data_IF_475232036320
#
_entry.id   IF_475232036320
#
_cell.length_a   1.000
_cell.length_b   1.000
_cell.length_c   1.000
_cell.angle_alpha   90.00
_cell.angle_beta   90.00
_cell.angle_gamma   90.00
#
_symmetry.space_group_name_H-M   'P 1'
#
loop_
_entity.id
_entity.type
_entity.pdbx_description
1 polymer ?
#
# COMPACT_ATOMS: atom_id res chain seq x y z
N UNK A 1 -61.33 54.98 -4.90
CA UNK A 1 -59.69 55.49 -4.83
C UNK A 1 -59.03 54.45 -4.00
N UNK A 2 -59.05 52.94 -4.63
CA UNK A 2 -58.43 51.73 -3.77
C UNK A 2 -57.18 51.57 -4.39
N UNK A 3 -56.02 51.68 -3.05
CA UNK A 3 -54.84 51.35 -3.58
C UNK A 3 -54.35 49.89 -3.01
N UNK A 4 -54.06 49.00 -4.56
CA UNK A 4 -53.82 47.85 -4.16
C UNK A 4 -52.25 47.64 -4.16
N UNK A 5 -52.12 47.35 -3.06
CA UNK A 5 -50.54 47.34 -2.50
C UNK A 5 -50.07 45.70 -3.44
N UNK A 6 -49.38 45.41 -4.49
CA UNK A 6 -48.55 44.55 -4.50
C UNK A 6 -47.92 43.65 -3.36
N UNK A 7 -47.60 43.09 -2.89
CA UNK A 7 -47.03 42.25 -2.54
C UNK A 7 -46.26 41.16 -3.30
N UNK A 8 -44.57 41.23 -3.52
CA UNK A 8 -44.12 40.24 -4.72
C UNK A 8 -43.38 39.67 -3.17
N UNK A 9 -43.84 38.12 -3.10
CA UNK A 9 -43.02 37.46 -2.61
C UNK A 9 -41.62 36.78 -3.16
N UNK A 10 -40.78 37.34 -2.47
CA UNK A 10 -39.45 36.62 -2.96
C UNK A 10 -39.14 35.51 -2.52
N UNK A 11 -39.21 34.46 -3.31
CA UNK A 11 -38.94 32.82 -2.60
C UNK A 11 -37.48 32.62 -2.79
N UNK A 12 -36.79 33.23 -2.05
CA UNK A 12 -35.05 32.78 -1.88
C UNK A 12 -35.32 30.97 -1.87
N UNK A 13 -34.96 30.28 -2.41
CA UNK A 13 -34.55 28.90 -3.13
C UNK A 13 -32.93 28.52 -2.20
N UNK A 14 -33.30 27.98 -0.94
CA UNK A 14 -31.97 27.26 -0.60
C UNK A 14 -31.55 26.01 -1.05
N UNK A 15 -30.24 26.75 -1.68
CA UNK A 15 -29.72 25.85 -2.38
C UNK A 15 -28.71 24.67 -1.18
N UNK A 16 -29.50 23.78 -0.61
CA UNK A 16 -28.58 23.10 0.67
C UNK A 16 -27.81 22.21 0.08
N UNK A 17 -26.59 22.60 -0.41
CA UNK A 17 -25.48 21.98 -1.00
C UNK A 17 -25.67 20.82 -0.10
N UNK A 18 -25.74 19.90 0.10
CA UNK A 18 -25.45 18.87 0.78
C UNK A 18 -23.84 18.21 0.94
N UNK A 19 -22.96 18.65 1.43
CA UNK A 19 -21.66 18.50 1.52
C UNK A 19 -21.48 16.86 2.02
N UNK A 20 -21.76 16.01 1.09
CA UNK A 20 -21.44 14.51 1.15
C UNK A 20 -20.39 14.51 2.12
N UNK A 21 -20.01 14.47 3.33
CA UNK A 21 -18.70 14.26 4.31
C UNK A 21 -18.52 12.82 3.53
N UNK A 22 -17.97 12.78 2.84
CA UNK A 22 -17.58 11.33 1.86
C UNK A 22 -16.28 10.88 3.36
N UNK A 23 -16.86 10.10 4.56
CA UNK A 23 -16.46 9.71 5.50
C UNK A 23 -15.34 8.26 4.51
N UNK A 24 -14.39 8.66 5.56
CA UNK A 24 -13.36 7.41 5.27
C UNK A 24 -13.92 6.05 5.91
N UNK A 25 -13.71 5.24 4.61
CA UNK A 25 -13.99 3.67 4.66
C UNK A 25 -13.39 3.11 5.19
N UNK A 26 -13.07 1.55 5.66
CA UNK A 26 -12.79 0.33 6.05
C UNK A 26 -12.65 -0.53 4.85
N UNK A 27 -11.45 -0.44 4.04
CA UNK A 27 -11.20 -1.29 2.97
C UNK A 27 -10.57 -2.48 3.14
N UNK A 28 -11.01 -3.89 3.16
CA UNK A 28 -10.36 -4.87 3.25
C UNK A 28 -10.12 -5.74 1.68
N UNK A 29 -9.18 -6.72 1.76
CA UNK A 29 -8.97 -7.62 1.14
C UNK A 29 -8.35 -8.40 1.60
N UNK A 30 -9.44 -9.72 1.07
CA UNK A 30 -9.37 -11.74 2.26
C UNK A 30 -8.20 -12.17 0.92
N UNK A 31 -7.88 -11.90 0.00
CA UNK A 31 -7.37 -12.13 -1.43
C UNK A 31 -5.64 -11.68 -1.08
N UNK A 32 -5.46 -10.55 -0.59
CA UNK A 32 -4.12 -10.04 -0.33
C UNK A 32 -3.97 -9.67 0.94
N UNK A 33 -4.79 -10.07 1.92
CA UNK A 33 -4.82 -10.03 3.52
C UNK A 33 -4.28 -9.10 4.04
N UNK A 34 -5.19 -7.56 3.68
CA UNK A 34 -4.76 -6.73 4.21
C UNK A 34 -6.52 -5.41 4.34
N UNK A 35 -6.66 -4.79 5.44
CA UNK A 35 -7.29 -4.02 5.49
C UNK A 35 -6.55 -2.04 5.62
N UNK A 36 -7.29 -1.13 5.12
CA UNK A 36 -7.05 0.27 5.41
C UNK A 36 -7.94 0.78 5.67
N UNK A 37 -7.95 2.08 6.02
CA UNK A 37 -8.82 2.96 5.97
C UNK A 37 -8.65 3.89 4.12
N UNK A 38 -9.69 4.51 3.21
CA UNK A 38 -9.10 4.92 2.78
C UNK A 38 -10.67 6.40 2.23
N UNK A 39 -10.30 7.35 1.60
CA UNK A 39 -11.83 8.10 1.42
C UNK A 39 -12.56 7.84 0.49
N UNK A 40 -12.51 6.35 0.05
CA UNK A 40 -13.59 6.32 -1.22
C UNK A 40 -13.00 4.74 -1.47
N UNK A 41 -13.84 4.01 -2.54
CA UNK A 41 -13.73 2.41 -2.89
C UNK A 41 -12.54 2.21 -4.07
N UNK A 42 -11.77 1.32 -3.67
CA UNK A 42 -10.50 1.23 -4.44
C UNK A 42 -11.06 0.56 -6.06
N UNK A 43 -10.47 1.14 -7.10
CA UNK A 43 -10.13 0.50 -8.06
C UNK A 43 -9.21 -0.74 -7.90
N UNK A 44 -9.30 -1.70 -8.65
CA UNK A 44 -8.27 -2.75 -8.47
C UNK A 44 -7.86 -3.22 -10.08
N UNK A 45 -6.43 -3.05 -10.18
CA UNK A 45 -5.85 -3.65 -10.88
C UNK A 45 -4.70 -4.91 -11.38
N UNK A 46 -4.70 -5.70 -11.68
CA UNK A 46 -3.34 -6.96 -11.48
C UNK A 46 -2.55 -6.21 -12.89
N UNK A 47 -1.21 -5.84 -12.30
CA UNK A 47 0.17 -5.96 -12.98
C UNK A 47 1.26 -6.69 -12.68
N UNK A 48 2.20 -6.59 -13.11
CA UNK A 48 3.32 -7.37 -12.91
C UNK A 48 4.36 -6.43 -12.31
N UNK A 49 5.04 -6.96 -11.25
CA UNK A 49 6.47 -5.98 -10.71
C UNK A 49 7.56 -6.26 -10.89
N UNK A 50 8.23 -5.60 -11.54
CA UNK A 50 9.89 -5.94 -11.70
C UNK A 50 10.50 -5.94 -10.24
N UNK A 51 10.69 -7.22 -9.69
CA UNK A 51 11.77 -7.22 -8.52
C UNK A 51 13.27 -6.86 -9.11
N UNK A 52 14.20 -6.29 -7.79
CA UNK A 52 15.68 -6.33 -7.82
C UNK A 52 16.51 -6.85 -9.00
N UNK A 53 15.88 -7.91 -8.11
CA UNK A 53 16.68 -9.26 -8.98
C UNK A 53 15.87 -9.65 -10.37
N UNK A 54 15.60 -8.61 -10.64
CA UNK A 54 14.59 -9.20 -12.41
C UNK A 54 13.81 -10.15 -12.18
N UNK A 55 12.97 -10.44 -11.29
CA UNK A 55 11.97 -11.60 -11.59
C UNK A 55 10.48 -10.75 -11.79
N UNK A 56 9.79 -10.88 -12.33
CA UNK A 56 8.99 -10.77 -12.45
C UNK A 56 6.98 -11.02 -12.23
N UNK A 57 6.71 -10.29 -10.95
CA UNK A 57 6.42 -10.82 -9.82
C UNK A 57 4.63 -10.37 -10.24
N UNK A 58 4.01 -11.03 -9.91
CA UNK A 58 2.42 -11.10 -10.07
C UNK A 58 2.32 -9.67 -8.69
N UNK A 59 1.67 -8.80 -9.56
CA UNK A 59 1.17 -7.52 -8.11
C UNK A 59 -0.11 -7.45 -8.36
N UNK A 60 -0.87 -6.85 -7.11
CA UNK A 60 -2.18 -5.87 -7.31
C UNK A 60 -2.55 -4.83 -7.20
N UNK A 61 -2.71 -3.58 -7.84
CA UNK A 61 -2.65 -1.58 -7.40
C UNK A 61 -4.41 -1.96 -7.20
N UNK A 62 -4.32 -1.51 -5.53
CA UNK A 62 -5.51 -0.59 -5.39
C UNK A 62 -5.60 0.57 -5.60
N UNK A 63 -6.16 1.73 -6.05
CA UNK A 63 -6.13 2.87 -6.34
C UNK A 63 -7.59 3.60 -6.00
N UNK A 64 -7.49 4.71 -5.55
CA UNK A 64 -8.78 5.91 -4.87
C UNK A 64 -8.31 7.19 -5.49
N UNK A 65 -8.64 8.47 -6.25
CA UNK A 65 -8.32 9.60 -6.61
C UNK A 65 -9.88 10.22 -6.15
N UNK A 66 -9.05 11.25 -5.39
CA UNK A 66 -9.71 12.65 -5.31
C UNK A 66 -9.39 13.83 -5.02
N UNK A 67 -10.12 14.09 -6.83
CA UNK A 67 -9.16 14.97 -7.28
C UNK A 67 -8.14 15.50 -8.03
N UNK A 68 -7.17 15.79 -7.03
CA UNK A 68 -5.88 15.56 -7.38
C UNK A 68 -5.28 14.50 -6.33
N UNK A 69 -5.52 14.53 -5.73
CA UNK A 69 -5.08 13.43 -4.65
C UNK A 69 -5.06 12.06 -5.08
N UNK A 70 -3.78 11.42 -4.63
CA UNK A 70 -4.01 9.55 -4.95
C UNK A 70 -3.52 9.16 -3.89
N UNK A 71 -4.31 8.04 -3.82
CA UNK A 71 -4.22 6.63 -2.31
C UNK A 71 -4.38 5.71 -3.27
N UNK A 72 -3.11 4.52 -3.56
CA UNK A 72 -2.97 3.21 -3.54
C UNK A 72 -2.41 2.50 -2.49
N UNK A 73 -2.56 0.95 -2.36
CA UNK A 73 -1.92 0.41 -1.98
C UNK A 73 -1.56 -1.01 -3.12
N UNK A 74 -0.24 -1.04 -3.33
CA UNK A 74 0.16 -2.23 -4.34
C UNK A 74 0.56 -3.48 -3.24
N UNK A 75 0.34 -4.55 -3.35
CA UNK A 75 0.42 -5.69 -2.86
C UNK A 75 1.44 -6.95 -4.18
N UNK A 76 2.74 -6.69 -3.59
CA UNK A 76 3.35 -7.70 -4.97
C UNK A 76 3.35 -8.90 -4.00
N UNK A 77 3.15 -10.19 -4.68
CA UNK A 77 3.06 -11.53 -4.38
C UNK A 77 4.58 -12.42 -4.78
N UNK A 78 5.38 -12.44 -3.73
CA UNK A 78 6.43 -12.81 -3.42
C UNK A 78 6.06 -14.87 -3.63
N UNK A 79 4.95 -14.85 -2.74
CA UNK A 79 5.12 -16.43 -2.44
C UNK A 79 5.43 -17.30 -3.56
N UNK A 80 5.75 -16.79 -4.73
CA UNK A 80 6.16 -18.33 -5.84
C UNK A 80 7.40 -17.71 -6.48
N UNK A 81 8.28 -16.70 -5.89
CA UNK A 81 9.46 -16.24 -6.59
C UNK A 81 10.25 -17.23 -6.30
N UNK A 82 10.34 -18.50 -5.51
CA UNK A 82 11.34 -19.32 -6.30
C UNK A 82 11.34 -20.11 -7.48
N UNK A 83 10.50 -20.39 -7.51
CA UNK A 83 9.87 -20.73 -9.00
C UNK A 83 10.19 -20.11 -10.53
N UNK A 84 9.77 -18.66 -10.17
CA UNK A 84 9.50 -17.61 -10.75
C UNK A 84 11.03 -17.43 -11.05
N UNK A 85 11.95 -16.81 -10.18
CA UNK A 85 13.36 -17.33 -10.53
C UNK A 85 13.95 -18.27 -10.85
N UNK A 86 13.87 -19.45 -10.82
CA UNK A 86 13.77 -20.81 -11.49
C UNK A 86 13.49 -20.30 -13.00
N UNK A 87 12.55 -20.18 -13.29
CA UNK A 87 12.18 -20.50 -14.49
C UNK A 87 12.44 -19.25 -15.42
N UNK A 88 13.21 -18.23 -14.95
CA UNK A 88 14.12 -17.16 -15.79
C UNK A 88 15.17 -17.46 -16.47
N UNK A 89 15.01 -17.09 -17.45
CA UNK A 89 15.85 -16.49 -18.83
C UNK A 89 16.22 -15.74 -18.63
N UNK A 90 16.94 -15.02 -18.34
CA UNK A 90 17.85 -13.55 -18.06
C UNK A 90 18.42 -13.83 -17.18
N UNK A 91 19.07 -15.01 -16.63
CA UNK A 91 19.77 -14.92 -15.71
C UNK A 91 21.36 -15.06 -16.02
N UNK A 92 22.26 -14.27 -14.65
CA UNK A 92 23.79 -14.15 -15.05
C UNK A 92 24.06 -14.66 -14.08
N UNK A 93 25.34 -14.52 -14.17
CA UNK A 93 26.36 -15.76 -13.46
C UNK A 93 26.44 -15.57 -11.59
N UNK A 94 25.66 -14.82 -11.60
CA UNK A 94 25.35 -13.95 -10.30
C UNK A 94 23.99 -14.81 -9.65
N UNK A 95 23.04 -15.42 -10.45
CA UNK A 95 22.04 -15.70 -9.88
C UNK A 95 21.96 -17.27 -10.57
N UNK A 96 23.66 -17.94 -9.81
CA UNK A 96 24.36 -18.87 -9.68
C UNK A 96 23.75 -19.77 -7.96
N UNK A 97 23.51 -19.01 -6.94
CA UNK A 97 23.22 -19.20 -5.91
C UNK A 97 21.82 -19.73 -5.77
N UNK A 98 21.45 -20.35 -5.38
CA UNK A 98 19.94 -21.20 -5.27
C UNK A 98 18.93 -20.18 -4.25
N UNK A 99 19.83 -19.18 -3.50
CA UNK A 99 19.55 -18.67 -2.59
C UNK A 99 18.20 -16.90 -3.15
N UNK A 100 18.76 -16.90 -4.64
CA UNK A 100 18.74 -15.17 -4.82
C UNK A 100 17.34 -14.94 -5.06
N UNK A 101 16.58 -15.94 -4.57
CA UNK A 101 15.01 -15.33 -4.63
C UNK A 101 14.58 -15.56 -3.44
N UNK A 102 15.23 -15.87 -2.16
CA UNK A 102 15.66 -15.49 -0.76
C UNK A 102 16.16 -13.84 -0.62
N UNK A 103 16.71 -13.92 -1.24
CA UNK A 103 17.47 -12.22 -1.16
C UNK A 103 16.69 -11.17 -1.68
N UNK A 104 15.56 -11.70 -2.86
CA UNK A 104 14.99 -10.69 -3.47
C UNK A 104 13.46 -10.42 -2.66
N UNK A 105 13.34 -11.29 -1.95
CA UNK A 105 12.26 -11.38 -1.11
C UNK A 105 12.89 -10.26 0.41
N UNK A 106 13.75 -10.91 0.74
CA UNK A 106 14.24 -9.80 2.10
C UNK A 106 14.69 -8.37 1.36
N UNK A 107 15.35 -8.10 0.60
CA UNK A 107 15.58 -7.04 -0.05
C UNK A 107 14.44 -6.17 -0.86
N UNK A 108 13.55 -6.14 -0.85
CA UNK A 108 11.79 -5.69 -1.38
C UNK A 108 11.08 -4.37 -0.59
N UNK A 109 11.49 -4.49 0.84
CA UNK A 109 11.45 -2.83 1.26
C UNK A 109 12.36 -2.32 0.86
N UNK A 110 13.32 -2.41 1.04
CA UNK A 110 15.01 -1.64 0.42
C UNK A 110 14.41 -1.06 -0.89
N UNK A 111 14.30 -2.01 -1.95
CA UNK A 111 14.13 -1.72 -3.06
C UNK A 111 12.71 -1.02 -3.25
N UNK A 112 12.06 -0.79 -2.92
CA UNK A 112 11.01 -0.47 -2.92
C UNK A 112 10.61 1.06 -2.63
N UNK A 113 12.09 1.04 -1.58
CA UNK A 113 12.10 2.30 -0.79
C UNK A 113 13.01 3.50 -1.52
N UNK A 114 13.74 2.87 -2.12
CA UNK A 114 14.72 3.19 -3.02
C UNK A 114 14.36 3.77 -4.36
N UNK A 115 13.13 2.90 -4.93
CA UNK A 115 12.22 3.65 -5.74
C UNK A 115 11.57 4.67 -5.85
N UNK A 116 10.75 4.97 -4.61
CA UNK A 116 10.58 6.00 -4.34
C UNK A 116 11.29 7.34 -4.59
N UNK A 117 12.63 6.67 -3.55
CA UNK A 117 13.39 7.99 -3.94
C UNK A 117 13.88 8.05 -5.35
N UNK A 118 14.08 7.35 -6.14
CA UNK A 118 14.53 7.81 -7.19
C UNK A 118 13.52 8.65 -8.29
N UNK A 119 12.13 8.71 -7.90
CA UNK A 119 11.36 9.44 -8.31
C UNK A 119 11.58 11.14 -8.55
N UNK A 120 12.77 11.32 -7.63
CA UNK A 120 13.30 12.58 -7.07
C UNK A 120 12.51 13.43 -6.54
N UNK A 121 12.36 14.79 -6.52
CA UNK A 121 12.27 15.82 -4.82
C UNK A 121 12.75 15.12 -3.91
N UNK A 122 12.33 16.37 -2.91
CA UNK A 122 13.08 16.38 -1.35
C UNK A 122 12.67 15.20 -0.41
N UNK A 123 13.44 14.50 -0.14
CA UNK A 123 13.33 13.51 1.56
C UNK A 123 13.13 13.71 2.42
N UNK A 124 12.16 14.52 3.13
CA UNK A 124 11.66 15.50 4.11
C UNK A 124 11.51 14.19 5.39
N UNK A 125 11.11 12.57 5.66
CA UNK A 125 10.94 11.97 6.33
C UNK A 125 11.67 10.22 5.72
N UNK A 126 12.22 9.55 6.46
CA UNK A 126 12.78 8.83 6.11
C UNK A 126 13.44 7.87 7.22
N UNK A 127 12.58 6.43 7.81
CA UNK A 127 12.69 6.20 9.03
C UNK A 127 12.23 4.27 8.51
N UNK A 128 13.03 3.79 9.83
CA UNK A 128 12.26 2.51 9.93
C UNK A 128 11.14 2.76 10.57
N UNK A 129 10.22 1.69 10.39
CA UNK A 129 8.66 1.51 10.91
C UNK A 129 8.17 0.46 11.40
N UNK A 130 7.17 -0.17 12.10
CA UNK A 130 6.61 -1.46 11.94
C UNK A 130 5.56 -1.19 12.91
N UNK A 131 4.35 -2.26 12.47
CA UNK A 131 2.85 -2.19 12.48
C UNK A 131 3.01 -3.38 12.54
N UNK A 132 2.02 -3.49 13.89
CA UNK A 132 2.02 -4.88 14.51
C UNK A 132 3.36 -5.88 14.34
N UNK A 133 4.20 -5.75 14.95
CA UNK A 133 5.49 -6.19 15.03
C UNK A 133 6.24 -6.57 13.20
N UNK A 134 5.15 -6.09 12.29
CA UNK A 134 6.22 -6.49 11.07
C UNK A 134 6.70 -5.27 10.41
N UNK A 135 7.75 -5.90 10.66
CA UNK A 135 9.06 -4.36 9.78
C UNK A 135 8.99 -4.26 8.66
N UNK A 136 8.73 -2.48 8.34
CA UNK A 136 8.86 -1.94 7.18
C UNK A 136 9.87 -0.74 6.88
N UNK A 137 9.18 0.48 6.28
CA UNK A 137 10.09 1.72 6.06
C UNK A 137 8.88 2.85 5.99
N UNK A 138 9.03 4.25 6.87
CA UNK A 138 7.72 5.03 6.00
C UNK A 138 8.79 6.24 5.25
N UNK A 139 8.57 6.72 4.54
CA UNK A 139 8.72 8.02 4.23
C UNK A 139 7.84 9.38 3.40
N UNK A 140 8.62 10.12 3.51
CA UNK A 140 7.48 11.54 3.03
C UNK A 140 8.55 12.20 2.06
N UNK A 141 8.07 12.35 1.07
CA UNK A 141 8.85 13.01 -0.05
C UNK A 141 7.99 14.34 -0.54
N UNK A 142 8.54 15.46 -0.22
CA UNK A 142 8.12 16.89 -1.43
C UNK A 142 8.58 16.56 -2.52
N UNK A 143 7.58 16.31 -3.70
CA UNK A 143 7.94 15.62 -5.35
C UNK A 143 8.80 17.13 -5.89
N UNK A 144 8.94 17.34 -7.34
CA UNK A 144 9.13 18.31 -7.78
C UNK A 144 7.65 19.32 -8.31
N UNK A 145 6.94 18.92 -8.37
CA UNK A 145 5.66 19.07 -8.71
C UNK A 145 4.98 20.14 -7.03
N UNK A 146 5.85 20.12 -6.36
CA UNK A 146 5.23 20.20 -4.75
C UNK A 146 4.40 19.64 -4.26
N UNK A 147 3.56 18.47 -4.98
CA UNK A 147 3.05 17.56 -4.47
C UNK A 147 3.83 16.95 -3.04
N UNK A 148 3.17 16.20 -1.83
CA UNK A 148 3.64 15.63 -1.16
C UNK A 148 3.37 14.13 -1.37
N UNK A 149 4.31 13.19 -0.99
CA UNK A 149 4.06 11.85 -1.26
C UNK A 149 4.42 11.01 0.31
N UNK A 150 3.25 10.68 1.12
CA UNK A 150 3.61 9.48 2.07
C UNK A 150 3.55 8.26 1.79
N UNK A 151 4.09 7.92 2.27
CA UNK A 151 4.55 6.10 2.05
C UNK A 151 5.01 4.95 3.30
N UNK A 152 4.21 3.92 2.79
CA UNK A 152 4.80 3.17 4.25
C UNK A 152 4.99 1.32 3.41
N UNK A 153 5.94 0.82 3.67
CA UNK A 153 6.38 -0.42 2.94
C UNK A 153 6.54 -1.19 4.19
N UNK A 154 6.24 -2.62 4.10
CA UNK A 154 6.02 -3.62 4.59
C UNK A 154 6.05 -4.74 3.89
N UNK A 155 7.10 -5.78 4.56
CA UNK A 155 6.68 -7.29 4.24
C UNK A 155 6.42 -8.44 5.22
N UNK A 156 5.19 -9.09 4.70
CA UNK A 156 4.86 -10.01 5.54
C UNK A 156 3.94 -11.65 4.69
N UNK A 157 4.61 -12.36 5.54
CA UNK A 157 4.32 -13.72 4.82
C UNK A 157 4.21 -13.94 3.08
N UNK A 158 5.46 -13.19 2.78
CA UNK A 158 6.08 -13.26 1.18
C UNK A 158 4.92 -12.15 0.60
N UNK A 159 4.65 -11.39 1.21
CA UNK A 159 3.48 -10.29 0.35
C UNK A 159 4.20 -8.60 0.47
N UNK A 160 5.06 -8.24 -0.15
CA UNK A 160 5.03 -6.89 -0.38
C UNK A 160 4.00 -5.91 0.05
N UNK A 161 3.91 -5.23 0.86
CA UNK A 161 2.72 -4.38 1.13
C UNK A 161 3.71 -2.94 0.54
N UNK A 162 3.28 -2.06 -0.13
CA UNK A 162 3.27 -0.48 -0.88
C UNK A 162 2.04 0.35 -0.46
N UNK A 163 1.71 1.27 0.45
CA UNK A 163 0.95 1.93 0.51
C UNK A 163 1.72 3.45 0.04
N UNK A 164 0.74 3.67 -0.66
CA UNK A 164 1.38 5.83 -1.13
C UNK A 164 0.55 6.56 -1.20
N UNK A 165 -0.14 7.45 -0.57
CA UNK A 165 -0.75 8.55 -1.20
C UNK A 165 0.37 9.87 -1.22
N UNK A 166 -0.27 10.12 -2.59
CA UNK A 166 -0.23 11.70 -3.08
C UNK A 166 -0.77 12.59 -2.87
N UNK A 167 -0.46 13.87 -1.96
CA UNK A 167 -1.83 14.81 -2.08
C UNK A 167 -1.24 15.96 -2.45
N UNK A 168 -2.12 17.26 -2.85
CA UNK A 168 -1.20 18.41 -3.00
C UNK A 168 -0.67 19.12 -2.01
N UNK A 169 -0.18 20.50 -2.15
CA UNK A 169 0.75 21.25 -1.19
C UNK A 169 -0.51 21.41 0.26
N UNK A 170 -1.30 22.04 -0.18
CA UNK A 170 -2.91 22.24 0.43
C UNK A 170 -3.63 21.24 0.97
N UNK A 171 -3.71 20.27 0.79
CA UNK A 171 -3.95 18.95 1.30
C UNK A 171 -3.67 18.82 3.12
N UNK A 172 -4.88 17.78 3.52
CA UNK A 172 -4.03 17.64 4.65
C UNK A 172 -3.60 16.53 4.72
N UNK A 173 -1.92 16.67 5.56
CA UNK A 173 -1.15 15.39 5.64
C UNK A 173 -1.88 14.36 5.74
N UNK A 174 -2.15 13.21 4.26
CA UNK A 174 -2.30 11.56 4.67
C UNK A 174 -1.99 10.87 5.67
N UNK A 175 -1.56 11.17 6.46
CA UNK A 175 -1.08 10.68 7.77
C UNK A 175 -1.99 9.08 8.20
N UNK A 176 -3.03 9.54 8.02
CA UNK A 176 -4.43 8.62 8.99
C UNK A 176 -4.29 6.88 7.69
N UNK A 177 -4.54 7.52 6.32
CA UNK A 177 -4.23 6.22 5.47
C UNK A 177 -2.72 5.64 5.49
N UNK A 178 -1.82 6.01 5.67
CA UNK A 178 -0.27 6.14 5.36
C UNK A 178 -0.30 4.85 7.06
N UNK A 179 -0.83 4.60 7.95
CA UNK A 179 -0.73 4.34 9.30
C UNK A 179 -2.19 3.45 9.36
N UNK A 180 -3.18 3.55 8.93
CA UNK A 180 -3.91 2.54 9.00
C UNK A 180 -4.08 1.22 8.22
N UNK A 181 -3.01 0.58 7.81
CA UNK A 181 -2.60 -0.67 7.18
C UNK A 181 -2.91 -1.79 8.40
N UNK A 182 -4.00 -2.78 8.18
CA UNK A 182 -3.97 -3.92 9.19
C UNK A 182 -3.23 -4.86 8.26
N UNK A 183 -2.68 -6.35 8.89
CA UNK A 183 -2.32 -7.27 8.37
C UNK A 183 -3.72 -8.64 8.62
N UNK A 184 -3.87 -9.14 7.77
CA UNK A 184 -5.13 -9.97 7.81
C UNK A 184 -4.52 -11.58 7.39
N UNK A 185 -5.26 -12.50 8.50
CA UNK A 185 -5.21 -14.02 8.12
C UNK A 185 -5.67 -14.49 7.16
N UNK A 186 -5.74 -15.82 6.59
CA UNK A 186 -6.51 -16.52 5.97
C UNK A 186 -8.02 -16.39 5.78
N UNK A 187 -8.20 -16.10 7.60
CA UNK A 187 -9.78 -16.23 7.47
C UNK A 187 -10.62 -14.59 7.73
N UNK A 188 -9.43 -14.21 7.20
CA UNK A 188 -9.76 -12.37 7.21
C UNK A 188 -10.31 -11.60 8.92
N UNK A 189 -9.07 -12.77 9.71
CA UNK A 189 -8.73 -11.35 11.19
C UNK A 189 -7.77 -10.74 10.84
N UNK A 190 -7.95 -9.63 12.13
CA UNK A 190 -6.21 -9.19 11.95
C UNK A 190 -5.40 -9.59 12.49
N UNK A 191 -3.85 -9.94 12.26
CA UNK A 191 -3.17 -10.25 12.43
C UNK A 191 -2.34 -9.51 13.73
N UNK A 192 -2.64 -9.48 14.84
CA UNK A 192 -2.12 -9.25 15.97
C UNK A 192 -0.34 -10.19 16.36
N UNK A 193 0.58 -9.41 16.43
CA UNK A 193 1.63 -9.90 17.78
C UNK A 193 2.61 -10.99 17.36
N UNK A 194 2.11 -11.27 15.93
CA UNK A 194 3.15 -12.11 15.18
C UNK A 194 4.67 -12.04 15.51
N UNK A 195 5.51 -13.38 15.81
CA UNK A 195 7.16 -12.67 15.66
C UNK A 195 7.78 -12.20 14.20
N UNK A 196 8.39 -11.49 14.16
CA UNK A 196 9.17 -10.60 12.94
C UNK A 196 9.69 -11.73 11.95
N UNK A 197 10.08 -12.76 12.42
CA UNK A 197 10.83 -14.07 12.16
C UNK A 197 10.25 -14.72 10.72
N UNK A 198 8.79 -14.36 10.40
CA UNK A 198 7.91 -14.84 9.79
C UNK A 198 7.61 -13.80 7.97
N UNK A 199 8.32 -13.00 8.11
CA UNK A 199 8.22 -12.02 7.23
C UNK A 199 8.67 -12.96 5.41
N UNK A 200 9.48 -13.74 5.31
CA UNK A 200 9.96 -14.94 4.45
C UNK A 200 8.51 -16.16 4.65
N UNK A 201 7.54 -16.37 3.82
CA UNK A 201 6.81 -17.48 3.94
C UNK A 201 7.24 -18.34 2.45
N UNK A 202 7.81 -19.23 2.51
CA UNK A 202 8.18 -20.36 1.36
C UNK A 202 6.57 -21.31 1.26
N UNK A 203 5.87 -21.55 0.17
CA UNK A 203 4.78 -22.27 0.06
C UNK A 203 5.73 -23.55 -0.27
N UNK A 204 5.23 -24.62 0.42
CA UNK A 204 5.93 -25.99 0.47
C UNK A 204 7.06 -26.18 1.48
N UNK A 205 7.36 -25.08 2.08
CA UNK A 205 8.90 -25.29 3.38
C UNK A 205 8.19 -26.18 4.41
N UNK A 206 8.89 -27.28 5.02
CA UNK A 206 8.35 -27.85 5.76
C UNK A 206 8.35 -27.31 7.12
N UNK A 207 7.30 -27.52 8.01
CA UNK A 207 7.34 -26.63 8.99
C UNK A 207 8.40 -27.33 9.72
N UNK A 208 8.83 -26.74 10.38
CA UNK A 208 10.14 -26.44 11.14
C UNK A 208 9.36 -26.36 13.06
N UNK A 209 8.31 -26.20 12.80
CA UNK A 209 7.74 -26.31 14.01
C UNK A 209 7.95 -27.49 15.06
N UNK A 210 7.62 -28.67 14.31
CA UNK A 210 6.84 -30.07 14.38
C UNK A 210 8.65 -30.75 14.97
N UNK A 211 9.90 -29.82 14.97
CA UNK A 211 10.93 -30.94 15.10
C UNK A 211 11.80 -30.48 16.55
N UNK A 212 10.57 -29.88 17.75
CA UNK A 212 10.99 -29.50 19.09
C UNK A 212 10.76 -30.12 20.18
N UNK A 213 10.26 -31.26 19.45
CA UNK A 213 9.05 -31.75 20.45
C UNK A 213 9.66 -33.48 20.51
N UNK A 214 10.85 -34.09 20.42
CA UNK A 214 11.26 -35.27 20.80
C UNK A 214 12.57 -35.50 21.49
#
# INVERSE_FOLDING_TARGET
MHDLRLFSAISILFFSAQSLAQGWIQYSSTTDRFSIHTPGEFAVEDITYPSEYGAMLPARVYSYEDGANRYSVTVVDYTDAQRIHAERTNRTEADYLSLYWEIDVRASVAYAAWNLRQRGGEVTYDAYHYIDRVEGHQLQITNVDQFRTYAAIYLLDSRLYIVEATVTPESVPPGFFQQSLEFLDEDGNGVRYRNFSDAVKVRNAPDRSRRAGD
#
